data_IF_767510487800
#
_entry.id   IF_767510487800
#
_cell.length_a   1.000
_cell.length_b   1.000
_cell.length_c   1.000
_cell.angle_alpha   90.00
_cell.angle_beta   90.00
_cell.angle_gamma   90.00
#
_symmetry.space_group_name_H-M   'P 1'
#
loop_
_entity.id
_entity.type
_entity.pdbx_description
1 polymer ?
#
# COMPACT_ATOMS: atom_id res chain seq x y z
N UNK A 1 8.07 17.47 -12.20
CA UNK A 1 6.75 17.42 -12.70
C UNK A 1 6.87 17.62 -14.12
N UNK A 2 7.57 18.65 -14.88
CA UNK A 2 7.41 19.42 -15.78
C UNK A 2 8.01 18.05 -16.88
N UNK A 3 8.51 17.14 -16.75
CA UNK A 3 9.06 16.33 -17.63
C UNK A 3 7.76 14.88 -18.05
N UNK A 4 6.42 14.87 -16.58
CA UNK A 4 5.19 14.44 -16.87
C UNK A 4 4.36 15.09 -17.92
N UNK A 5 4.07 16.17 -17.14
CA UNK A 5 2.78 17.10 -17.63
C UNK A 5 3.51 18.37 -18.73
N UNK A 6 2.34 18.38 -19.66
CA UNK A 6 2.61 19.40 -20.59
C UNK A 6 1.56 20.52 -20.16
N UNK A 7 2.16 21.99 -20.23
CA UNK A 7 1.57 22.91 -20.25
C UNK A 7 0.22 23.38 -20.94
N UNK A 8 -1.14 22.92 -20.37
CA UNK A 8 -2.75 23.30 -20.97
C UNK A 8 -2.90 21.92 -20.85
N UNK A 9 -2.31 20.62 -20.74
CA UNK A 9 -2.54 19.45 -20.36
C UNK A 9 -3.58 19.09 -19.39
N UNK A 10 -4.86 18.67 -19.79
CA UNK A 10 -5.82 18.38 -18.55
C UNK A 10 -5.33 16.99 -18.22
N UNK A 11 -5.11 17.06 -16.79
CA UNK A 11 -4.43 15.89 -15.95
C UNK A 11 -5.61 15.62 -14.78
N UNK A 12 -6.01 14.43 -14.71
CA UNK A 12 -6.56 13.86 -13.72
C UNK A 12 -6.05 13.87 -12.20
N UNK A 13 -6.19 13.85 -10.77
CA UNK A 13 -4.98 13.65 -9.70
C UNK A 13 -5.99 13.43 -8.95
N UNK A 14 -5.69 12.35 -7.91
CA UNK A 14 -5.82 12.31 -6.53
C UNK A 14 -5.94 13.13 -5.29
N UNK A 15 -7.17 13.50 -5.08
CA UNK A 15 -7.12 14.64 -3.93
C UNK A 15 -7.41 14.02 -2.44
N UNK A 16 -7.24 12.81 -2.24
CA UNK A 16 -7.43 12.70 -0.63
C UNK A 16 -7.30 13.38 0.37
N UNK A 17 -6.06 14.22 0.38
CA UNK A 17 -6.22 15.41 1.67
C UNK A 17 -4.91 15.02 2.27
N UNK A 18 -4.38 13.90 2.31
CA UNK A 18 -2.74 13.22 2.33
C UNK A 18 -1.95 14.30 1.89
N UNK A 19 -0.84 14.36 2.14
CA UNK A 19 0.34 14.91 1.84
C UNK A 19 0.95 15.00 0.43
N UNK A 20 0.89 13.20 0.34
CA UNK A 20 1.63 13.08 -0.65
C UNK A 20 0.59 13.16 -2.09
N UNK A 21 -0.61 13.09 -1.99
CA UNK A 21 -1.30 13.67 -3.37
C UNK A 21 -1.39 14.58 -3.53
N UNK A 22 -1.48 15.27 -2.47
CA UNK A 22 -1.76 16.79 -2.18
C UNK A 22 -0.65 17.47 -2.77
N UNK A 23 0.49 17.42 -2.37
CA UNK A 23 2.24 17.53 -3.09
C UNK A 23 1.77 17.57 -4.96
N UNK A 24 1.35 16.39 -5.17
CA UNK A 24 1.54 16.47 -6.70
C UNK A 24 0.98 16.85 -7.19
N UNK A 25 -0.59 17.38 -6.76
CA UNK A 25 -1.45 18.13 -7.52
C UNK A 25 -1.01 20.01 -7.55
N UNK A 26 -0.11 20.39 -6.35
CA UNK A 26 0.45 21.70 -6.76
C UNK A 26 1.54 21.98 -7.07
N UNK A 27 2.19 20.40 -7.22
CA UNK A 27 3.59 20.68 -8.12
C UNK A 27 2.89 20.33 -9.63
N UNK A 28 1.50 19.68 -9.99
CA UNK A 28 1.31 19.77 -11.12
C UNK A 28 0.46 20.93 -11.58
N UNK A 29 -0.10 22.15 -11.01
CA UNK A 29 -0.56 23.27 -11.21
C UNK A 29 0.58 24.23 -11.69
N UNK A 30 1.73 24.04 -10.91
CA UNK A 30 3.18 24.65 -11.01
C UNK A 30 3.19 24.59 -12.24
N UNK A 31 3.73 23.47 -12.64
CA UNK A 31 3.84 22.91 -14.06
C UNK A 31 3.20 23.18 -15.29
N UNK A 32 1.67 23.87 -14.92
CA UNK A 32 1.03 24.65 -15.98
C UNK A 32 0.05 23.70 -16.32
N UNK A 33 -0.22 22.82 -15.83
CA UNK A 33 -1.39 21.50 -15.66
C UNK A 33 -3.24 21.97 -15.64
N UNK A 34 -4.03 21.81 -16.45
CA UNK A 34 -5.63 22.19 -16.03
C UNK A 34 -5.83 20.67 -15.23
N UNK A 35 -6.17 21.07 -13.78
CA UNK A 35 -6.39 19.82 -13.15
C UNK A 35 -7.50 19.78 -12.70
N UNK A 36 -8.05 18.11 -12.71
CA UNK A 36 -9.45 17.84 -12.50
C UNK A 36 -9.37 16.76 -11.18
N UNK A 37 -10.03 17.21 -10.54
CA UNK A 37 -9.52 16.83 -8.72
C UNK A 37 -10.01 15.58 -8.24
N UNK A 38 -10.04 14.40 -7.81
CA UNK A 38 -10.72 13.39 -7.37
C UNK A 38 -10.86 13.36 -5.82
N UNK A 39 -11.81 13.33 -5.29
CA UNK A 39 -11.84 13.34 -3.88
C UNK A 39 -12.96 12.32 -3.20
N UNK A 40 -12.76 11.15 -2.10
CA UNK A 40 -13.01 10.44 -1.54
C UNK A 40 -12.98 11.10 -0.32
N UNK A 41 -14.53 11.00 0.38
CA UNK A 41 -14.75 11.76 0.97
C UNK A 41 -15.15 10.76 2.04
N UNK A 42 -14.59 10.32 3.64
CA UNK A 42 -15.48 9.48 4.93
C UNK A 42 -16.45 10.58 5.73
N UNK A 43 -17.43 9.62 5.59
CA UNK A 43 -18.46 10.49 6.33
C UNK A 43 -18.09 10.17 7.98
N UNK A 44 -17.35 9.58 8.26
CA UNK A 44 -17.11 9.39 9.61
C UNK A 44 -16.50 10.61 10.66
N UNK A 45 -17.49 10.75 11.59
CA UNK A 45 -17.11 11.60 12.54
C UNK A 45 -15.75 11.71 13.40
N UNK A 46 -14.95 12.69 12.97
CA UNK A 46 -13.51 12.87 13.52
C UNK A 46 -12.63 12.79 12.08
N UNK A 47 -12.84 12.04 11.25
CA UNK A 47 -12.36 12.79 9.98
C UNK A 47 -11.78 13.96 9.56
N UNK A 48 -10.65 14.22 9.48
CA UNK A 48 -10.26 15.67 8.84
C UNK A 48 -9.54 15.50 7.69
N UNK A 49 -9.62 14.65 7.07
CA UNK A 49 -9.66 14.27 5.11
C UNK A 49 -10.29 15.61 4.45
N UNK A 50 -11.85 15.40 5.17
CA UNK A 50 -12.71 16.17 4.48
C UNK A 50 -12.82 17.42 5.33
N UNK A 51 -11.42 18.02 5.99
CA UNK A 51 -11.13 19.32 5.71
C UNK A 51 -10.18 19.57 4.99
N UNK A 52 -9.01 18.79 4.91
CA UNK A 52 -8.08 18.95 3.91
C UNK A 52 -8.07 18.88 2.84
N UNK A 53 -9.03 17.84 2.34
CA UNK A 53 -8.97 17.70 0.58
C UNK A 53 -9.46 19.02 -0.08
N UNK A 54 -10.94 19.81 0.61
CA UNK A 54 -11.49 20.91 0.11
C UNK A 54 -10.92 22.07 0.32
N UNK A 55 -9.74 22.04 1.38
CA UNK A 55 -8.73 23.17 2.03
C UNK A 55 -7.94 23.76 0.52
N UNK A 56 -7.21 22.29 0.45
CA UNK A 56 -6.21 22.34 -0.70
C UNK A 56 -6.89 22.70 -2.63
N UNK A 57 -8.36 22.03 -2.53
CA UNK A 57 -9.00 22.38 -4.03
C UNK A 57 -9.10 23.72 -3.87
N UNK A 58 -9.73 24.44 -2.92
CA UNK A 58 -9.77 25.63 -3.27
C UNK A 58 -8.45 26.79 -3.31
N UNK A 59 -7.15 25.97 -2.96
CA UNK A 59 -6.09 26.96 -3.48
C UNK A 59 -5.09 26.28 -4.81
N UNK A 60 -5.57 25.48 -5.18
CA UNK A 60 -4.95 24.87 -6.42
C UNK A 60 -5.85 26.31 -7.85
N UNK A 61 -5.21 26.23 -8.37
CA UNK A 61 -5.48 27.48 -9.43
C UNK A 61 -6.20 26.80 -10.60
N UNK A 62 -7.30 27.57 -11.14
CA UNK A 62 -8.26 26.65 -11.93
C UNK A 62 -8.23 25.57 -12.15
N UNK A 63 -8.86 24.79 -10.62
CA UNK A 63 -8.82 22.89 -10.84
C UNK A 63 -9.89 22.90 -10.72
N UNK A 64 -11.08 22.12 -11.64
CA UNK A 64 -11.68 21.32 -11.04
C UNK A 64 -11.88 20.40 -10.19
N UNK A 65 -12.77 20.36 -9.30
CA UNK A 65 -12.77 19.26 -7.91
C UNK A 65 -13.96 18.68 -8.09
N UNK A 66 -14.10 17.32 -8.13
CA UNK A 66 -14.75 16.26 -7.92
C UNK A 66 -14.62 15.72 -6.60
N UNK A 67 -16.15 16.03 -5.63
CA UNK A 67 -16.17 15.44 -4.48
C UNK A 67 -17.00 14.45 -4.30
N UNK A 68 -16.59 13.08 -3.70
CA UNK A 68 -17.79 11.93 -4.03
C UNK A 68 -17.12 11.46 -2.06
N UNK A 69 -18.44 10.81 -1.90
CA UNK A 69 -19.06 10.20 -0.57
C UNK A 69 -18.87 8.49 -0.70
N UNK A 70 -18.44 7.57 0.12
CA UNK A 70 -18.40 6.27 -0.19
C UNK A 70 -20.02 5.66 -0.47
N UNK A 71 -21.49 6.83 -0.44
CA UNK A 71 -22.47 6.33 -0.91
C UNK A 71 -22.67 6.36 -2.43
N UNK A 72 -21.88 7.41 -3.06
CA UNK A 72 -22.03 7.45 -4.45
C UNK A 72 -21.19 6.69 -5.27
N UNK A 73 -20.01 6.10 -4.54
CA UNK A 73 -19.22 5.10 -5.72
C UNK A 73 -19.42 3.93 -5.23
N UNK A 74 -19.01 2.78 -6.19
CA UNK A 74 -18.54 1.42 -6.02
C UNK A 74 -18.27 0.90 -4.52
N UNK A 75 -18.95 0.20 -3.30
CA UNK A 75 -18.15 0.03 -2.31
C UNK A 75 -16.53 -0.87 -2.40
N UNK A 76 -16.18 -0.97 -1.38
CA UNK A 76 -15.02 -1.90 -1.61
C UNK A 76 -15.59 -3.23 -1.54
N UNK A 77 -15.07 -4.05 -2.75
CA UNK A 77 -15.34 -5.67 -3.01
C UNK A 77 -16.62 -5.37 -3.85
N UNK A 78 -16.76 -4.50 -4.30
CA UNK A 78 -17.45 -4.48 -5.42
C UNK A 78 -17.19 -5.18 -6.79
N UNK A 79 -17.79 -6.18 -7.20
CA UNK A 79 -17.39 -7.23 -8.28
C UNK A 79 -16.27 -8.24 -7.88
N UNK A 80 -17.02 -8.98 -6.81
CA UNK A 80 -16.03 -9.36 -6.34
C UNK A 80 -15.70 -11.21 -7.12
N UNK A 81 -16.88 -11.38 -8.16
CA UNK A 81 -17.87 -12.14 -8.67
C UNK A 81 -17.23 -12.30 -10.07
N UNK A 82 -16.74 -11.03 -10.58
CA UNK A 82 -16.17 -10.52 -11.39
C UNK A 82 -14.84 -11.33 -12.14
N UNK A 83 -14.63 -11.96 -13.15
CA UNK A 83 -13.65 -12.33 -13.63
C UNK A 83 -12.59 -11.35 -14.80
N UNK A 84 -11.41 -11.30 -14.39
CA UNK A 84 -10.54 -10.10 -15.56
C UNK A 84 -9.16 -10.71 -15.82
N UNK A 85 -8.37 -10.42 -16.62
CA UNK A 85 -7.25 -10.87 -16.90
C UNK A 85 -6.14 -10.46 -15.62
N UNK A 86 -5.62 -11.72 -15.62
CA UNK A 86 -4.86 -11.97 -13.79
C UNK A 86 -3.52 -11.08 -14.47
N UNK A 87 -3.18 -10.05 -12.96
CA UNK A 87 -1.55 -9.73 -12.98
C UNK A 87 -0.70 -10.66 -12.57
N UNK A 88 0.56 -10.16 -12.98
CA UNK A 88 1.60 -11.13 -12.60
C UNK A 88 1.78 -12.39 -11.57
N UNK A 89 0.92 -11.43 -10.44
CA UNK A 89 0.74 -11.94 -9.24
C UNK A 89 -0.42 -11.24 -8.07
N UNK A 90 -1.00 -12.00 -7.27
CA UNK A 90 -2.05 -11.22 -6.25
C UNK A 90 -1.79 -9.96 -5.51
N UNK A 91 -2.82 -9.16 -6.24
CA UNK A 91 -2.47 -7.60 -5.32
C UNK A 91 -4.05 -7.25 -4.30
N UNK A 92 -3.44 -6.87 -3.29
CA UNK A 92 -4.84 -6.23 -2.21
C UNK A 92 -5.44 -5.22 -2.89
N UNK A 93 -4.90 -4.72 -3.46
CA UNK A 93 -5.39 -3.45 -4.44
C UNK A 93 -6.90 -3.61 -5.06
N UNK A 94 -6.69 -5.42 -5.61
CA UNK A 94 -7.99 -5.30 -5.79
C UNK A 94 -9.24 -5.26 -5.41
N UNK A 95 -9.34 -5.05 -3.89
CA UNK A 95 -10.83 -4.39 -2.87
C UNK A 95 -11.27 -3.25 -3.19
N UNK A 96 -10.67 -2.30 -3.99
CA UNK A 96 -11.42 -1.25 -4.29
C UNK A 96 -11.16 -1.01 -5.65
N UNK A 97 -11.16 -2.05 -6.68
CA UNK A 97 -10.78 -1.52 -8.31
C UNK A 97 -12.12 -1.25 -8.79
N UNK A 98 -13.40 -1.37 -8.34
CA UNK A 98 -14.76 -0.12 -8.94
C UNK A 98 -14.87 0.65 -8.11
N UNK A 99 -14.30 1.30 -7.54
CA UNK A 99 -13.88 2.19 -6.78
C UNK A 99 -12.69 3.33 -7.81
N UNK A 100 -11.85 2.58 -7.77
CA UNK A 100 -10.81 3.24 -8.93
C UNK A 100 -11.27 3.49 -10.28
N UNK A 101 -11.90 2.32 -10.33
CA UNK A 101 -12.73 2.84 -11.77
C UNK A 101 -13.41 3.54 -12.47
N UNK A 102 -14.69 3.82 -11.15
CA UNK A 102 -15.40 4.85 -11.16
C UNK A 102 -14.56 6.32 -11.00
N UNK A 103 -14.08 6.15 -10.18
CA UNK A 103 -12.82 8.05 -9.86
C UNK A 103 -12.54 7.87 -11.60
N UNK A 104 -11.34 7.05 -12.20
CA UNK A 104 -11.14 6.95 -13.56
C UNK A 104 -11.96 7.17 -14.78
N UNK A 105 -13.24 7.46 -14.24
CA UNK A 105 -14.01 7.21 -15.53
C UNK A 105 -14.34 8.80 -15.43
N UNK A 106 -14.87 9.42 -14.13
CA UNK A 106 -15.50 10.72 -13.74
C UNK A 106 -14.37 12.03 -14.30
N UNK A 107 -12.84 11.02 -14.16
CA UNK A 107 -11.83 12.24 -14.47
C UNK A 107 -11.42 12.25 -15.55
N UNK A 108 -12.06 10.87 -16.39
CA UNK A 108 -12.09 11.13 -17.98
C UNK A 108 -13.24 11.75 -18.80
N UNK A 109 -14.45 11.51 -18.28
CA UNK A 109 -15.59 12.10 -18.84
C UNK A 109 -15.22 13.87 -18.57
N UNK A 110 -14.26 14.24 -18.11
CA UNK A 110 -13.88 15.77 -17.70
C UNK A 110 -12.79 16.07 -18.77
N UNK A 111 -12.26 15.06 -19.28
CA UNK A 111 -11.23 15.44 -20.60
C UNK A 111 -9.96 15.10 -19.62
N UNK A 112 -10.06 14.59 -18.63
CA UNK A 112 -8.44 14.03 -18.69
C UNK A 112 -7.53 12.92 -19.05
N UNK A 113 -6.25 13.16 -19.47
CA UNK A 113 -5.68 12.11 -20.13
C UNK A 113 -5.15 11.76 -19.64
N UNK A 114 -4.64 11.93 -18.74
CA UNK A 114 -3.31 11.11 -17.31
C UNK A 114 -4.12 11.12 -15.99
N UNK A 115 -4.24 9.84 -14.89
CA UNK A 115 -4.46 10.62 -13.82
C UNK A 115 -3.02 10.43 -12.86
N UNK A 116 -3.02 11.02 -11.62
CA UNK A 116 -1.69 11.26 -11.07
C UNK A 116 -2.37 10.69 -9.59
N UNK A 117 -2.02 9.83 -9.09
CA UNK A 117 -1.46 9.14 -7.94
C UNK A 117 -0.66 9.02 -6.85
N UNK A 118 -0.46 9.27 -5.67
CA UNK A 118 -0.25 9.94 -4.31
C UNK A 118 0.65 8.47 -4.02
N UNK A 119 0.38 7.72 -4.69
CA UNK A 119 0.77 6.01 -4.90
C UNK A 119 1.92 5.75 -4.91
N UNK A 120 2.40 4.89 -3.18
CA UNK A 120 4.39 4.91 -3.16
C UNK A 120 4.36 6.22 -2.26
N UNK A 121 4.05 7.19 -2.15
CA UNK A 121 4.40 8.12 -0.89
C UNK A 121 4.92 7.66 0.19
N UNK A 122 4.14 7.65 0.76
CA UNK A 122 4.25 6.48 2.08
C UNK A 122 5.25 6.04 1.85
N UNK A 123 5.73 4.44 1.27
CA UNK A 123 6.28 3.71 0.87
C UNK A 123 8.13 4.15 1.23
N UNK A 124 7.91 5.63 0.06
CA UNK A 124 9.64 5.95 0.08
C UNK A 124 9.37 7.18 1.22
N UNK A 125 8.68 8.58 1.47
CA UNK A 125 8.83 9.36 2.76
C UNK A 125 8.70 8.40 3.98
N UNK A 126 8.01 7.35 4.40
CA UNK A 126 7.83 7.55 5.80
C UNK A 126 8.40 5.82 5.52
N UNK A 127 10.24 5.87 5.59
CA UNK A 127 10.80 4.40 5.90
C UNK A 127 10.20 3.26 6.92
N UNK A 128 10.77 2.21 7.23
CA UNK A 128 9.67 1.29 7.74
C UNK A 128 9.96 1.81 9.77
N UNK A 129 9.41 1.79 10.36
CA UNK A 129 9.48 3.30 11.09
C UNK A 129 10.36 3.39 12.49
N UNK A 130 11.12 2.14 12.33
CA UNK A 130 11.94 1.81 13.60
C UNK A 130 13.11 0.78 12.82
N UNK A 131 13.46 0.87 11.53
CA UNK A 131 14.53 -0.28 11.30
C UNK A 131 15.69 0.87 11.24
N UNK A 132 15.91 2.01 10.66
CA UNK A 132 17.00 3.05 11.27
C UNK A 132 17.40 3.36 12.84
N UNK A 133 16.91 2.91 13.81
CA UNK A 133 17.41 2.63 15.01
C UNK A 133 18.51 1.88 15.19
N UNK A 134 18.26 1.29 15.11
CA UNK A 134 19.37 -0.01 14.79
C UNK A 134 21.17 0.24 14.67
N UNK A 135 21.56 1.19 12.79
CA UNK A 135 22.22 1.44 12.69
C UNK A 135 22.90 2.92 13.28
N UNK A 136 21.44 3.79 13.85
CA UNK A 136 21.70 4.87 14.59
C UNK A 136 22.10 5.14 16.13
N UNK A 137 21.85 4.13 16.70
CA UNK A 137 22.46 3.68 17.75
C UNK A 137 23.61 3.90 18.42
N UNK A 138 24.52 3.06 17.20
CA UNK A 138 25.66 2.94 17.18
C UNK A 138 26.50 4.14 16.58
N UNK A 139 26.09 5.33 15.72
CA UNK A 139 26.13 6.61 15.32
C UNK A 139 26.22 7.85 16.20
N UNK A 140 24.82 7.58 16.72
CA UNK A 140 24.46 8.55 17.77
C UNK A 140 23.18 8.32 18.37
N UNK A 141 23.89 7.61 19.63
CA UNK A 141 22.96 6.28 21.24
C UNK A 141 22.07 7.98 21.25
N UNK A 142 22.28 8.93 22.02
CA UNK A 142 21.28 9.87 22.28
C UNK A 142 20.13 10.16 21.39
N UNK A 143 20.44 10.29 19.90
CA UNK A 143 19.35 10.96 19.32
C UNK A 143 18.57 9.47 19.22
N UNK A 144 19.51 8.16 18.80
CA UNK A 144 18.64 6.87 18.61
C UNK A 144 17.38 6.09 20.19
N UNK A 145 18.31 6.68 21.06
CA UNK A 145 17.38 6.32 22.38
C UNK A 145 16.42 7.67 22.58
N UNK A 146 16.35 8.12 22.09
CA UNK A 146 15.06 9.38 22.40
C UNK A 146 14.35 9.16 21.27
N UNK A 147 14.34 8.54 19.96
CA UNK A 147 13.85 7.92 18.89
C UNK A 147 12.87 6.76 19.63
N UNK A 148 14.02 5.67 20.03
CA UNK A 148 13.23 4.48 20.35
C UNK A 148 12.31 5.08 21.93
N UNK A 149 12.26 5.65 22.52
CA UNK A 149 11.31 6.00 23.63
C UNK A 149 10.21 6.50 23.09
N UNK A 150 10.50 7.22 21.71
CA UNK A 150 9.22 8.01 21.24
C UNK A 150 8.29 6.92 20.79
N UNK A 151 8.94 6.11 19.79
CA UNK A 151 8.24 5.04 18.79
C UNK A 151 7.51 4.05 20.24
N UNK A 152 8.36 3.61 21.25
CA UNK A 152 7.78 2.94 22.09
C UNK A 152 6.41 3.45 22.35
N UNK A 153 6.38 4.45 23.18
CA UNK A 153 5.56 5.22 23.48
C UNK A 153 4.27 5.11 22.61
N UNK A 154 4.39 5.18 21.63
CA UNK A 154 3.61 5.31 19.94
C UNK A 154 2.80 4.13 19.92
N UNK A 155 3.66 3.60 19.98
CA UNK A 155 3.71 1.36 19.46
C UNK A 155 3.42 0.86 20.63
N UNK A 156 3.41 1.45 22.12
CA UNK A 156 3.18 0.45 23.51
C UNK A 156 4.23 -0.56 22.96
N UNK A 157 5.04 -0.63 22.80
CA UNK A 157 6.45 -2.06 22.89
C UNK A 157 6.99 -2.11 24.22
N UNK A 158 7.02 -3.37 24.55
CA UNK A 158 7.43 -3.76 25.87
C UNK A 158 8.92 -3.27 25.70
N UNK A 159 9.74 -2.87 26.57
CA UNK A 159 11.21 -2.72 26.87
C UNK A 159 12.13 -4.06 26.65
N UNK A 160 11.69 -5.00 26.55
CA UNK A 160 12.21 -6.11 26.01
C UNK A 160 12.44 -6.50 24.31
N UNK A 161 10.99 -6.03 23.57
CA UNK A 161 11.31 -5.71 22.32
C UNK A 161 11.97 -4.89 21.94
N UNK A 162 12.26 -3.36 22.53
CA UNK A 162 12.88 -2.73 22.16
C UNK A 162 14.11 -2.71 22.58
N UNK A 163 14.99 -3.18 23.24
CA UNK A 163 16.12 -3.53 23.29
C UNK A 163 17.01 -4.86 22.60
N UNK A 164 15.78 -5.53 22.00
CA UNK A 164 15.91 -6.52 20.67
C UNK A 164 16.21 -5.70 20.03
N UNK A 165 15.17 -4.83 19.38
CA UNK A 165 15.75 -4.07 18.17
C UNK A 165 16.56 -2.98 18.02
N UNK A 166 17.02 -2.58 19.37
CA UNK A 166 18.34 -1.96 19.47
C UNK A 166 19.75 -2.71 19.32
N UNK A 167 19.40 -4.61 19.78
CA UNK A 167 21.35 -4.50 20.47
C UNK A 167 20.90 -5.98 19.17
N UNK A 168 20.17 -6.56 19.15
CA UNK A 168 20.20 -7.99 18.10
C UNK A 168 20.90 -7.66 16.66
N UNK A 169 22.27 -8.20 17.03
CA UNK A 169 23.01 -8.42 15.92
C UNK A 169 22.75 -9.65 14.93
N UNK A 170 22.02 -10.28 14.50
CA UNK A 170 21.41 -11.68 14.17
C UNK A 170 21.24 -10.92 12.46
N UNK A 171 22.32 -11.53 12.14
CA UNK A 171 22.13 -11.49 10.12
C UNK A 171 21.06 -11.42 9.91
N UNK A 172 20.88 -11.34 8.34
CA UNK A 172 19.70 -11.16 7.52
C UNK A 172 19.27 -13.12 7.54
N UNK A 173 20.48 -13.36 7.31
CA UNK A 173 20.11 -15.08 7.20
C UNK A 173 19.95 -15.67 8.28
N UNK A 174 20.17 -15.47 9.26
CA UNK A 174 19.74 -15.97 10.46
C UNK A 174 18.41 -15.53 10.78
N UNK A 175 17.74 -14.27 10.61
CA UNK A 175 16.85 -13.79 10.69
C UNK A 175 15.51 -14.23 9.79
N UNK A 176 15.67 -14.95 9.11
CA UNK A 176 15.27 -15.74 7.45
C UNK A 176 14.78 -17.12 8.32
N UNK A 177 15.75 -17.86 8.47
CA UNK A 177 16.07 -19.03 8.82
C UNK A 177 14.84 -18.86 10.74
N UNK A 178 14.81 -18.06 11.61
CA UNK A 178 14.71 -17.58 12.40
C UNK A 178 12.97 -17.22 12.34
N UNK A 179 12.24 -17.23 11.21
CA UNK A 179 11.08 -16.63 10.61
C UNK A 179 10.11 -17.80 10.62
N UNK A 180 10.68 -18.81 9.45
CA UNK A 180 9.99 -19.95 9.60
C UNK A 180 9.09 -20.77 10.67
N UNK A 181 10.04 -21.15 12.09
CA UNK A 181 9.81 -21.25 13.45
C UNK A 181 8.77 -20.41 13.73
N UNK A 182 8.53 -19.26 13.27
CA UNK A 182 7.57 -18.62 14.16
C UNK A 182 5.82 -18.49 13.34
N UNK A 183 6.00 -18.95 12.21
CA UNK A 183 4.85 -18.58 11.63
C UNK A 183 3.67 -18.95 11.79
N UNK A 184 3.52 -19.60 12.95
CA UNK A 184 1.98 -20.01 13.69
C UNK A 184 1.95 -19.30 14.87
N UNK A 185 3.02 -18.28 14.87
CA UNK A 185 2.91 -17.59 16.69
C UNK A 185 1.88 -16.38 16.31
N UNK A 186 0.72 -16.20 17.02
CA UNK A 186 -0.46 -15.34 16.64
C UNK A 186 -0.32 -14.04 16.47
N UNK A 187 -0.62 -13.35 15.47
CA UNK A 187 -0.53 -11.95 14.87
C UNK A 187 -1.09 -11.06 16.34
N UNK A 188 -0.39 -10.98 17.05
CA UNK A 188 -0.44 -9.86 18.24
C UNK A 188 -1.16 -8.70 17.77
N UNK A 189 -1.83 -7.61 17.71
CA UNK A 189 -2.55 -6.73 17.42
C UNK A 189 -1.66 -5.25 17.49
N UNK A 190 -0.14 -5.98 18.28
CA UNK A 190 0.81 -4.59 18.18
C UNK A 190 1.92 -5.54 17.65
N UNK A 191 2.25 -4.82 16.27
CA UNK A 191 3.12 -5.50 15.41
C UNK A 191 4.74 -4.96 16.57
N UNK A 192 5.45 -6.46 16.41
CA UNK A 192 6.84 -6.34 17.58
C UNK A 192 8.02 -6.30 16.50
N UNK A 193 8.94 -4.74 17.09
CA UNK A 193 9.76 -4.34 16.14
C UNK A 193 10.23 -5.38 15.96
N UNK A 194 11.30 -5.92 14.62
CA UNK A 194 12.27 -6.91 14.49
C UNK A 194 13.41 -5.85 13.51
N UNK A 195 14.42 -6.47 13.06
CA UNK A 195 15.55 -5.64 12.73
C UNK A 195 15.62 -5.80 11.54
N UNK A 196 15.37 -6.74 10.45
CA UNK A 196 15.26 -6.52 9.71
C UNK A 196 13.94 -6.61 8.70
N UNK A 197 12.75 -6.73 9.04
CA UNK A 197 11.54 -5.96 8.71
C UNK A 197 10.64 -6.64 9.67
N UNK A 198 9.20 -6.85 9.12
CA UNK A 198 8.16 -7.30 9.96
C UNK A 198 8.23 -8.57 8.76
N UNK A 199 8.32 -10.00 9.87
CA UNK A 199 8.55 -11.48 8.89
C UNK A 199 7.04 -12.17 8.94
N UNK A 200 6.69 -12.53 8.18
CA UNK A 200 5.30 -13.15 7.60
C UNK A 200 4.41 -14.26 8.71
N UNK A 201 3.41 -14.07 9.18
CA UNK A 201 2.66 -14.87 10.30
C UNK A 201 1.92 -15.42 9.30
N UNK A 202 1.05 -16.52 9.41
CA UNK A 202 0.60 -17.14 8.61
C UNK A 202 -1.31 -17.31 9.54
N UNK A 203 -2.24 -17.00 8.57
CA UNK A 203 -3.80 -16.65 9.13
C UNK A 203 -4.21 -18.33 9.86
N UNK A 204 -4.77 -17.73 10.57
CA UNK A 204 -5.76 -19.38 11.25
C UNK A 204 -6.19 -20.49 9.96
N UNK A 205 -6.37 -20.05 9.12
CA UNK A 205 -6.86 -20.51 8.39
C UNK A 205 -5.56 -21.73 7.13
N UNK A 206 -4.75 -21.09 7.01
CA UNK A 206 -3.75 -21.89 6.61
C UNK A 206 -3.55 -22.97 7.18
N UNK A 207 -3.10 -24.02 5.70
CA UNK A 207 -2.75 -25.65 6.12
C UNK A 207 -1.06 -25.37 6.94
N UNK A 208 -0.70 -26.68 7.49
CA UNK A 208 0.81 -27.08 7.26
C UNK A 208 1.38 -27.39 6.81
N UNK A 209 0.45 -27.80 5.19
CA UNK A 209 1.16 -27.68 3.70
C UNK A 209 1.73 -26.09 3.51
N UNK A 210 0.75 -25.17 3.70
CA UNK A 210 1.16 -24.11 3.68
C UNK A 210 2.26 -23.66 4.16
N UNK A 211 2.24 -23.89 5.64
CA UNK A 211 3.20 -23.80 6.84
C UNK A 211 4.85 -24.19 5.98
N UNK A 212 4.63 -25.46 5.76
CA UNK A 212 6.04 -26.13 5.51
C UNK A 212 6.39 -25.60 4.01
N UNK A 213 5.44 -25.44 2.66
CA UNK A 213 6.02 -24.47 1.41
C UNK A 213 6.42 -22.92 2.00
N UNK A 214 5.98 -22.49 2.84
CA UNK A 214 6.26 -20.90 3.13
C UNK A 214 7.83 -21.20 4.37
N UNK A 215 7.85 -22.10 4.83
CA UNK A 215 9.15 -22.33 5.94
C UNK A 215 10.46 -23.08 4.88
N UNK A 216 10.07 -23.66 3.90
CA UNK A 216 10.88 -24.46 2.67
C UNK A 216 11.72 -23.06 2.00
N UNK A 217 10.64 -21.95 1.65
CA UNK A 217 11.16 -20.45 0.77
C UNK A 217 11.93 -19.90 1.78
N UNK A 218 11.92 -19.50 3.09
CA UNK A 218 12.29 -18.60 4.07
C UNK A 218 13.99 -19.74 4.27
N UNK A 219 14.04 -21.03 4.19
CA UNK A 219 15.18 -21.67 4.41
C UNK A 219 16.07 -21.24 3.13
N UNK A 220 15.50 -21.66 2.16
CA UNK A 220 16.36 -21.53 0.82
C UNK A 220 17.11 -20.30 0.56
N UNK A 221 15.75 -19.17 1.12
CA UNK A 221 16.39 -17.42 1.29
C UNK A 221 17.46 -17.46 2.09
N UNK A 222 17.07 -17.80 3.16
CA UNK A 222 18.00 -17.72 4.18
C UNK A 222 19.86 -18.52 3.62
N UNK A 223 19.66 -19.04 3.08
CA UNK A 223 21.58 -19.83 2.47
C UNK A 223 21.62 -18.51 1.61
N UNK A 224 20.51 -18.27 0.23
CA UNK A 224 20.67 -17.86 -0.86
C UNK A 224 20.51 -16.11 -1.35
N UNK A 225 19.97 -15.13 0.04
CA UNK A 225 19.33 -14.21 -0.08
C UNK A 225 20.79 -13.44 0.73
N UNK A 226 21.14 -12.14 -0.38
CA UNK A 226 21.88 -11.30 0.36
C UNK A 226 20.82 -9.80 0.79
N UNK A 227 20.94 -9.46 1.81
CA UNK A 227 20.10 -8.59 2.22
C UNK A 227 20.90 -6.93 1.32
N UNK A 228 19.45 -6.43 0.46
CA UNK A 228 19.51 -4.84 -0.56
C UNK A 228 20.92 -4.20 0.55
N UNK A 229 21.37 -4.26 1.64
CA UNK A 229 22.27 -3.47 2.17
C UNK A 229 22.71 -3.60 3.36
N UNK A 230 24.32 -3.49 3.88
CA UNK A 230 24.16 -3.79 5.01
C UNK A 230 24.13 -3.14 6.23
N UNK A 231 23.88 -2.10 6.31
CA UNK A 231 22.80 -0.97 6.73
C UNK A 231 21.45 -1.33 6.65
N UNK A 232 20.69 -2.12 7.96
CA UNK A 232 19.24 -2.53 7.89
C UNK A 232 18.39 -1.36 7.78
N UNK A 233 18.42 -0.01 8.24
CA UNK A 233 17.67 1.08 7.94
C UNK A 233 17.53 1.15 6.33
N UNK A 234 18.51 1.49 5.93
CA UNK A 234 18.91 1.41 4.33
C UNK A 234 18.20 -0.25 3.59
N UNK A 235 18.17 -1.15 3.93
CA UNK A 235 17.85 -2.43 3.65
C UNK A 235 16.20 -2.12 3.32
N UNK A 236 15.88 -2.10 4.63
CA UNK A 236 14.00 -1.72 4.62
C UNK A 236 13.32 -1.15 3.90
N UNK A 237 14.21 0.43 3.77
CA UNK A 237 13.99 1.56 2.89
C UNK A 237 13.80 0.92 1.68
N UNK A 238 14.92 0.02 0.86
CA UNK A 238 14.69 0.10 -0.66
C UNK A 238 13.91 -1.12 -0.65
N UNK A 239 13.56 -2.36 0.14
CA UNK A 239 13.14 -3.29 0.09
C UNK A 239 11.49 -2.51 0.18
N UNK A 240 11.07 -1.74 0.72
CA UNK A 240 10.33 -1.07 0.98
C UNK A 240 9.73 0.08 -0.68
N UNK A 241 10.24 0.71 -0.98
CA UNK A 241 10.41 1.05 -1.85
C UNK A 241 10.27 0.28 -3.29
N UNK A 242 10.89 -1.03 -3.50
CA UNK A 242 10.13 -2.07 -4.35
C UNK A 242 9.18 -2.68 -4.42
N UNK A 243 9.20 -2.56 -3.14
CA UNK A 243 7.66 -3.29 -3.11
C UNK A 243 6.15 -2.51 -3.59
N UNK A 244 6.46 -0.58 -2.96
CA UNK A 244 5.58 0.20 -3.92
C UNK A 244 5.59 -0.11 -5.30
N UNK A 245 7.20 0.04 -5.64
CA UNK A 245 7.17 -0.30 -7.44
C UNK A 245 6.36 -0.82 -7.55
N UNK A 246 6.42 -2.61 -7.26
CA UNK A 246 5.65 -3.67 -8.12
C UNK A 246 4.68 -3.10 -7.66
N UNK A 247 3.92 -3.01 -6.89
CA UNK A 247 2.48 -2.69 -6.76
C UNK A 247 2.14 -2.16 -7.41
N UNK A 248 3.09 -0.77 -7.66
CA UNK A 248 2.23 0.32 -8.52
C UNK A 248 2.44 -0.11 -9.55
N UNK A 249 3.20 -1.02 -10.54
CA UNK A 249 3.29 -1.53 -11.77
C UNK A 249 1.68 -2.82 -11.88
N UNK A 250 1.34 -2.80 -10.88
CA UNK A 250 -0.24 -3.77 -10.78
C UNK A 250 -1.34 -2.66 -11.45
N UNK A 251 -1.23 -1.75 -10.25
CA UNK A 251 -1.97 -1.02 -10.45
C UNK A 251 -2.03 -0.01 -11.53
N UNK A 252 -1.38 0.28 -12.27
CA UNK A 252 -0.79 0.85 -13.48
C UNK A 252 -1.42 0.16 -14.57
N UNK A 253 -1.07 -1.40 -14.23
CA UNK A 253 -1.72 -2.16 -16.01
C UNK A 253 -3.41 -2.11 -15.72
N UNK A 254 -4.21 -2.17 -14.79
CA UNK A 254 -5.30 -2.57 -14.21
C UNK A 254 -5.88 -0.74 -15.08
N UNK A 255 -5.64 0.43 -14.51
CA UNK A 255 -5.56 1.79 -14.75
C UNK A 255 -5.59 1.92 -16.58
N UNK A 256 -4.60 1.28 -16.90
CA UNK A 256 -4.53 1.19 -18.69
C UNK A 256 -5.85 0.60 -19.38
N UNK A 257 -6.33 -0.48 -18.33
CA UNK A 257 -7.44 -1.17 -19.20
C UNK A 257 -8.82 -0.28 -18.83
N UNK A 258 -8.44 0.14 -17.77
CA UNK A 258 -9.57 1.46 -17.61
C UNK A 258 -9.91 2.43 -18.59
N UNK A 259 -9.06 2.53 -19.73
CA UNK A 259 -8.50 3.96 -20.47
C UNK A 259 -8.31 4.82 -19.87
N UNK A 260 -7.79 5.04 -18.50
CA UNK A 260 -7.47 6.15 -18.18
C UNK A 260 -6.03 5.92 -17.64
N UNK A 261 -4.64 6.09 -18.33
CA UNK A 261 -3.11 6.14 -18.09
C UNK A 261 -3.08 6.55 -16.62
N UNK A 262 -2.74 5.64 -15.65
CA UNK A 262 -2.50 6.36 -14.11
C UNK A 262 -0.80 6.47 -14.38
N UNK A 263 -0.09 7.63 -13.31
CA UNK A 263 1.18 8.07 -13.09
C UNK A 263 1.15 7.70 -11.64
N UNK A 264 2.34 6.99 -11.05
CA UNK A 264 2.36 7.50 -9.30
C UNK A 264 4.14 7.97 -9.22
N UNK A 265 4.42 9.27 -9.14
CA UNK A 265 5.58 9.95 -9.39
C UNK A 265 6.53 9.49 -8.22
N UNK A 266 6.15 9.20 -6.94
CA UNK A 266 6.71 8.96 -5.93
C UNK A 266 7.29 7.08 -6.31
N UNK A 267 7.63 6.20 -7.09
CA UNK A 267 7.73 5.33 -7.54
C UNK A 267 8.94 5.30 -8.47
N UNK A 268 8.90 6.95 -9.05
CA UNK A 268 10.34 6.98 -10.00
C UNK A 268 11.74 6.94 -9.40
N UNK A 269 12.77 6.36 -10.20
CA UNK A 269 13.84 5.99 -9.72
C UNK A 269 14.34 7.25 -8.94
N UNK A 270 14.21 8.59 -9.36
CA UNK A 270 14.74 10.06 -9.24
C UNK A 270 14.33 9.74 -8.12
N UNK A 271 13.12 10.37 -7.88
CA UNK A 271 12.46 10.42 -6.55
C UNK A 271 12.74 9.94 -5.59
N UNK A 272 13.07 8.32 -5.76
CA UNK A 272 13.43 7.34 -4.57
C UNK A 272 14.64 7.47 -4.92
N UNK A 273 15.77 7.47 -5.37
CA UNK A 273 16.62 8.18 -5.03
C UNK A 273 17.50 9.46 -4.48
N UNK A 274 16.31 10.30 -4.32
CA UNK A 274 16.45 11.72 -3.64
C UNK A 274 16.14 11.61 -2.33
N UNK A 275 14.69 10.58 -2.03
CA UNK A 275 14.62 10.44 -0.75
C UNK A 275 15.58 9.66 0.16
N UNK A 276 16.32 8.25 -0.89
CA UNK A 276 16.99 7.51 0.07
C UNK A 276 18.15 8.38 0.08
N UNK A 277 18.42 9.12 -0.33
CA UNK A 277 19.64 9.97 -0.17
C UNK A 277 19.83 10.74 1.23
N UNK A 278 18.79 11.30 1.75
CA UNK A 278 18.37 11.85 3.31
C UNK A 278 19.10 10.71 4.07
N UNK A 279 19.05 11.21 5.15
CA UNK A 279 19.25 10.53 6.49
C UNK A 279 18.18 10.14 6.94
N UNK A 280 18.18 8.56 7.14
CA UNK A 280 16.89 8.48 7.68
C UNK A 280 16.17 9.24 9.35
N UNK A 281 17.25 9.66 9.97
CA UNK A 281 16.21 9.96 11.14
C UNK A 281 15.83 11.57 10.92
N UNK A 282 16.11 12.01 9.36
CA UNK A 282 15.33 13.44 9.22
C UNK A 282 14.27 12.99 8.18
N UNK A 283 13.70 11.70 7.63
CA UNK A 283 13.10 11.43 6.79
C UNK A 283 11.92 11.03 7.59
N UNK A 284 11.83 10.28 8.94
CA UNK A 284 11.28 10.31 9.95
C UNK A 284 11.41 10.72 11.75
N UNK A 285 10.65 10.73 12.54
CA UNK A 285 10.52 10.88 13.99
C UNK A 285 8.91 10.42 14.04
N UNK A 286 9.47 10.10 15.78
CA UNK A 286 7.85 9.55 16.22
C UNK A 286 6.97 10.72 16.57
N UNK A 287 7.39 12.37 16.63
CA UNK A 287 6.93 13.09 16.40
C UNK A 287 6.16 13.68 15.61
N UNK A 288 6.80 14.29 14.33
CA UNK A 288 6.48 14.47 12.86
C UNK A 288 6.21 13.56 12.14
N UNK A 289 5.11 13.99 10.86
CA UNK A 289 4.37 13.16 10.04
C UNK A 289 4.90 14.15 8.77
N UNK A 290 6.00 12.84 7.99
CA UNK A 290 6.76 13.22 6.75
C UNK A 290 7.12 14.47 6.59
N UNK A 291 7.96 14.46 7.71
CA UNK A 291 9.29 16.10 7.65
C UNK A 291 10.03 16.06 6.58
N UNK A 292 10.44 15.70 5.61
CA UNK A 292 10.93 15.37 4.16
C UNK A 292 10.09 16.13 3.32
N UNK A 293 9.20 15.16 3.30
CA UNK A 293 7.76 15.78 2.10
C UNK A 293 7.64 17.51 2.96
N UNK A 294 7.58 17.55 3.98
CA UNK A 294 7.02 19.36 3.94
C UNK A 294 8.24 19.87 3.50
N UNK A 295 9.70 19.42 4.61
CA UNK A 295 10.47 20.52 3.75
C UNK A 295 10.59 20.69 2.37
N UNK A 296 10.52 19.46 1.28
CA UNK A 296 10.70 19.86 0.34
C UNK A 296 9.73 20.70 -0.51
N UNK A 297 8.22 20.78 -0.08
CA UNK A 297 7.50 21.41 -0.36
C UNK A 297 6.63 22.72 0.11
N UNK A 298 7.40 22.92 0.94
CA UNK A 298 8.18 24.75 1.66
C UNK A 298 7.82 25.64 0.83
N UNK A 299 6.82 26.75 0.76
CA UNK A 299 6.49 27.78 -0.26
C UNK A 299 5.90 27.52 -1.73
N UNK A 300 5.86 25.92 -1.80
CA UNK A 300 4.77 25.13 -3.16
C UNK A 300 3.08 25.14 -2.06
N UNK A 301 3.56 24.18 -0.83
CA UNK A 301 1.82 23.86 -0.43
C UNK A 301 1.76 24.72 0.72
N UNK A 302 0.68 24.95 0.67
CA UNK A 302 0.26 25.34 1.88
C UNK A 302 0.40 25.15 3.21
N UNK A 303 0.97 25.78 4.71
CA UNK A 303 1.69 25.55 5.60
C UNK A 303 0.54 24.58 6.23
N UNK A 304 -0.77 24.93 6.35
CA UNK A 304 -1.48 24.29 7.09
C UNK A 304 -1.89 23.01 6.83
N UNK A 305 -0.88 23.00 5.44
CA UNK A 305 -1.49 20.90 4.99
C UNK A 305 -0.45 20.40 5.10
N UNK A 306 0.84 21.10 5.45
CA UNK A 306 2.53 20.80 5.82
C UNK A 306 2.58 20.68 7.30
N UNK A 307 1.96 21.05 8.34
CA UNK A 307 1.92 21.24 9.52
C UNK A 307 0.79 20.02 10.21
N UNK A 308 0.07 19.51 9.10
CA UNK A 308 -0.28 18.08 9.65
C UNK A 308 -0.02 16.85 10.19
N UNK A 309 -0.11 16.47 11.40
CA UNK A 309 0.13 15.76 12.15
C UNK A 309 -0.55 13.97 11.99
N UNK A 310 -1.95 14.75 11.81
CA UNK A 310 -2.47 13.10 11.21
C UNK A 310 -2.75 12.82 9.77
N UNK A 311 -3.37 11.28 9.76
CA UNK A 311 -3.75 10.80 8.60
C UNK A 311 -5.10 10.06 8.63
N UNK A 312 -6.27 10.27 8.39
CA UNK A 312 -7.06 9.34 8.57
C UNK A 312 -7.14 8.25 8.24
N UNK A 313 -8.32 7.54 8.33
CA UNK A 313 -8.89 5.73 7.79
C UNK A 313 -10.05 5.81 7.73
N UNK A 314 -10.21 5.04 6.80
CA UNK A 314 -11.90 5.02 5.70
C UNK A 314 -12.17 3.21 6.37
N UNK A 315 -11.80 3.35 8.09
CA UNK A 315 -11.64 1.83 8.64
C UNK A 315 -13.25 1.45 8.85
N UNK A 316 -14.22 2.84 8.56
CA UNK A 316 -15.69 2.48 8.68
C UNK A 316 -16.45 2.18 7.64
N UNK A 317 -16.08 2.37 6.56
CA UNK A 317 -16.58 2.70 5.12
C UNK A 317 -15.67 0.78 4.53
N UNK A 318 -14.53 0.88 5.01
CA UNK A 318 -14.12 -0.60 4.72
C UNK A 318 -15.34 -2.04 5.74
N UNK A 319 -15.25 -1.82 6.78
CA UNK A 319 -16.46 -2.64 7.93
C UNK A 319 -18.02 -2.65 7.01
N UNK A 320 -18.15 -1.30 6.71
CA UNK A 320 -19.75 -1.15 5.92
C UNK A 320 -19.65 -2.17 4.66
N UNK A 321 -18.35 -1.90 3.32
CA UNK A 321 -18.58 -2.66 2.37
C UNK A 321 -18.44 -4.18 2.43
N UNK A 322 -17.44 -4.67 3.84
CA UNK A 322 -17.63 -5.67 4.20
C UNK A 322 -18.63 -6.56 4.68
N UNK A 323 -19.35 -5.73 5.51
CA UNK A 323 -21.14 -6.35 5.55
C UNK A 323 -21.62 -6.25 4.68
N UNK A 324 -21.77 -5.60 3.59
CA UNK A 324 -22.63 -5.74 2.24
C UNK A 324 -22.27 -6.85 1.80
N UNK A 325 -20.71 -7.14 1.31
CA UNK A 325 -20.53 -7.90 0.76
C UNK A 325 -20.14 -9.33 1.65
N UNK A 326 -20.76 -9.53 2.47
CA UNK A 326 -20.58 -10.93 3.36
C UNK A 326 -21.22 -12.39 2.95
N UNK A 327 -22.26 -12.14 2.23
CA UNK A 327 -22.98 -13.38 0.59
C UNK A 327 -21.56 -13.92 0.09
N UNK A 328 -21.35 -12.91 -0.67
CA UNK A 328 -19.96 -12.97 -1.62
C UNK A 328 -19.07 -13.17 -0.84
N UNK A 329 -18.76 -12.81 -0.02
CA UNK A 329 -17.35 -13.24 0.53
C UNK A 329 -17.57 -14.55 1.44
N UNK A 330 -18.64 -15.20 2.01
CA UNK A 330 -19.21 -16.42 2.37
C UNK A 330 -18.66 -17.15 1.15
N UNK A 331 -19.93 -17.28 -0.06
CA UNK A 331 -19.36 -18.00 -1.10
C UNK A 331 -18.04 -18.50 -1.96
N UNK A 332 -17.30 -17.00 -1.29
CA UNK A 332 -15.70 -17.75 -1.78
C UNK A 332 -15.28 -18.99 -1.00
N UNK A 333 -16.23 -19.24 0.55
CA UNK A 333 -15.35 -20.09 1.21
C UNK A 333 -16.12 -21.57 0.65
N UNK A 334 -16.78 -21.70 -0.38
CA UNK A 334 -17.48 -22.95 -0.36
C UNK A 334 -16.94 -23.93 -1.97
N UNK A 335 -16.23 -22.75 -2.71
CA UNK A 335 -15.87 -23.29 -3.68
C UNK A 335 -14.52 -22.64 -3.81
N UNK A 336 -13.21 -22.97 -2.79
CA UNK A 336 -11.55 -21.83 -2.73
C UNK A 336 -10.87 -22.60 -3.76
N UNK A 337 -10.65 -21.91 -4.54
CA UNK A 337 -9.52 -22.40 -5.20
C UNK A 337 -7.88 -22.24 -4.28
N UNK A 338 -7.98 -21.88 -3.28
CA UNK A 338 -6.92 -21.91 -1.83
C UNK A 338 -7.04 -23.55 -1.35
N UNK A 339 -8.32 -23.71 -1.00
CA UNK A 339 -8.43 -24.69 -0.45
C UNK A 339 -8.24 -26.29 -1.33
N UNK A 340 -8.66 -26.10 -2.75
CA UNK A 340 -8.10 -27.19 -3.72
C UNK A 340 -6.78 -26.87 -3.80
N UNK A 341 -6.17 -25.81 -3.41
CA UNK A 341 -4.55 -25.81 -4.24
C UNK A 341 -3.90 -26.73 -2.43
N UNK A 342 -4.53 -26.84 -1.27
CA UNK A 342 -4.07 -27.60 -0.10
C UNK A 342 -3.74 -26.16 0.93
N UNK A 343 -3.68 -25.26 -0.06
CA UNK A 343 -3.03 -23.83 1.27
C UNK A 343 -4.26 -23.35 2.08
N UNK A 344 -5.42 -23.56 1.91
CA UNK A 344 -6.27 -23.12 3.13
C UNK A 344 -7.02 -24.47 3.94
N UNK A 345 -7.52 -24.44 4.65
CA UNK A 345 -8.28 -25.26 5.22
C UNK A 345 -9.73 -24.82 5.14
N UNK A 346 -10.51 -25.55 4.91
CA UNK A 346 -11.56 -25.33 3.96
C UNK A 346 -12.66 -24.90 5.28
N UNK A 347 -12.76 -25.43 6.55
CA UNK A 347 -13.62 -25.33 7.40
C UNK A 347 -12.90 -24.37 8.06
N UNK A 348 -11.60 -24.00 8.22
CA UNK A 348 -11.25 -22.77 8.78
C UNK A 348 -11.58 -21.87 8.14
N UNK A 349 -11.54 -21.41 6.46
CA UNK A 349 -11.64 -20.60 6.10
C UNK A 349 -13.29 -20.23 6.25
N UNK A 350 -14.30 -21.41 6.05
CA UNK A 350 -15.71 -21.43 6.15
C UNK A 350 -15.90 -20.35 7.39
N UNK A 351 -15.29 -21.15 8.84
CA UNK A 351 -15.75 -20.35 9.77
C UNK A 351 -15.10 -18.88 10.24
N UNK A 352 -13.63 -18.48 9.93
CA UNK A 352 -13.49 -16.85 9.47
C UNK A 352 -14.41 -16.26 8.70
N UNK A 353 -14.42 -16.50 7.45
CA UNK A 353 -15.72 -15.70 6.57
C UNK A 353 -17.01 -15.35 7.33
N UNK A 354 -17.56 -16.72 7.78
CA UNK A 354 -18.82 -16.69 8.73
C UNK A 354 -18.53 -16.17 9.85
N UNK A 355 -17.64 -15.76 10.72
CA UNK A 355 -17.74 -15.32 11.39
C UNK A 355 -17.78 -14.03 11.86
N UNK A 356 -18.67 -13.45 12.68
CA UNK A 356 -18.87 -12.17 13.40
C UNK A 356 -17.70 -11.50 13.47
N UNK A 357 -16.92 -11.81 14.05
CA UNK A 357 -14.97 -11.71 14.32
C UNK A 357 -14.53 -11.06 13.42
N UNK A 358 -14.93 -11.54 11.77
CA UNK A 358 -13.98 -10.54 10.82
C UNK A 358 -14.74 -9.35 10.59
N UNK A 359 -15.44 -8.98 11.41
CA UNK A 359 -16.14 -7.12 11.34
C UNK A 359 -15.60 -6.75 12.75
N UNK A 360 -14.40 -7.45 13.75
CA UNK A 360 -14.33 -6.87 14.80
C UNK A 360 -12.56 -6.72 14.45
N UNK A 361 -12.28 -7.81 14.02
CA UNK A 361 -10.85 -8.03 13.79
C UNK A 361 -10.36 -7.25 12.70
N UNK A 362 -9.37 -6.51 12.74
CA UNK A 362 -8.54 -6.56 11.55
C UNK A 362 -8.32 -7.89 11.34
N UNK A 363 -8.75 -8.46 10.32
CA UNK A 363 -8.30 -9.53 10.18
C UNK A 363 -7.10 -10.04 9.43
N UNK A 364 -6.46 -10.57 10.21
CA UNK A 364 -4.93 -10.25 9.25
C UNK A 364 -4.89 -11.41 8.28
N UNK A 365 -4.85 -10.95 7.33
CA UNK A 365 -4.68 -12.07 6.04
C UNK A 365 -5.69 -12.06 5.35
N UNK A 366 -7.00 -11.37 5.77
CA UNK A 366 -8.05 -10.94 4.67
C UNK A 366 -7.62 -10.51 3.03
N UNK A 367 -7.00 -9.55 3.54
CA UNK A 367 -6.88 -8.78 1.75
C UNK A 367 -5.89 -9.73 1.16
N UNK A 368 -4.77 -10.34 1.93
CA UNK A 368 -4.10 -11.64 1.04
C UNK A 368 -4.78 -12.53 0.58
N UNK A 369 -5.89 -13.07 1.48
CA UNK A 369 -7.07 -14.41 1.16
C UNK A 369 -7.69 -13.83 0.08
N UNK A 370 -8.11 -12.57 -0.07
CA UNK A 370 -9.13 -12.14 -1.13
C UNK A 370 -8.58 -12.09 -2.73
N UNK A 371 -6.94 -11.24 -2.06
CA UNK A 371 -6.16 -10.85 -3.41
C UNK A 371 -5.95 -12.25 -4.45
N UNK A 372 -5.31 -13.66 -3.31
CA UNK A 372 -4.93 -14.71 -3.74
C UNK A 372 -5.95 -15.69 -3.98
N UNK A 373 -7.26 -15.12 -3.89
CA UNK A 373 -8.17 -16.24 -4.18
C UNK A 373 -8.76 -15.49 -5.83
N UNK A 374 -8.88 -14.28 -5.34
CA UNK A 374 -9.58 -13.99 -6.68
C UNK A 374 -8.43 -14.04 -8.06
N UNK A 375 -7.19 -13.68 -7.48
CA UNK A 375 -6.17 -13.72 -8.90
C UNK A 375 -6.11 -15.69 -8.82
N UNK A 376 -5.95 -16.53 -8.02
CA UNK A 376 -6.39 -17.98 -8.51
C UNK A 376 -7.47 -18.37 -9.46
N UNK A 377 -8.70 -17.65 -9.25
CA UNK A 377 -10.10 -17.56 -10.16
C UNK A 377 -9.88 -17.20 -11.54
N UNK A 378 -9.28 -15.33 -11.75
CA UNK A 378 -8.76 -14.98 -13.43
C UNK A 378 -7.61 -16.06 -13.59
N UNK A 379 -7.08 -17.09 -13.18
CA UNK A 379 -5.99 -17.51 -13.46
C UNK A 379 -6.92 -19.10 -14.21
N UNK A 380 -7.41 -19.17 -13.70
CA UNK A 380 -8.41 -20.51 -14.16
C UNK A 380 -9.16 -20.15 -15.46
N UNK A 381 -9.34 -18.86 -14.97
CA UNK A 381 -10.39 -18.65 -16.38
C UNK A 381 -9.80 -18.04 -17.49
N UNK A 382 -8.73 -17.26 -17.27
CA UNK A 382 -7.82 -17.25 -18.50
C UNK A 382 -6.56 -17.58 -18.33
N UNK A 383 -6.42 -19.02 -18.51
CA UNK A 383 -4.69 -19.81 -18.11
C UNK A 383 -3.85 -18.92 -18.64
N UNK A 384 -4.05 -18.21 -19.60
CA UNK A 384 -3.07 -17.53 -20.72
C UNK A 384 -3.58 -15.77 -20.45
N UNK A 385 -2.62 -15.09 -19.65
CA UNK A 385 -2.84 -13.32 -19.53
C UNK A 385 -2.68 -13.01 -20.90
N UNK A 386 -3.61 -11.98 -20.87
CA UNK A 386 -3.59 -11.17 -22.49
C UNK A 386 -2.05 -10.59 -22.63
N UNK A 387 -1.34 -9.85 -21.93
CA UNK A 387 -0.37 -9.43 -21.68
C UNK A 387 1.58 -10.18 -22.15
N UNK A 388 0.40 -11.48 -21.74
CA UNK A 388 1.85 -12.83 -22.25
C UNK A 388 1.50 -13.06 -23.74
N UNK A 389 0.77 -12.87 -24.23
CA UNK A 389 -0.15 -13.24 -25.35
C UNK A 389 0.24 -12.48 -26.55
N UNK A 390 1.22 -12.62 -27.69
CA UNK A 390 1.76 -11.78 -28.61
C UNK A 390 0.71 -11.48 -29.27
N UNK A 391 0.48 -10.68 -29.91
CA UNK A 391 -0.29 -10.37 -31.10
C UNK A 391 0.18 -10.38 -32.06
N UNK A 392 -0.83 -11.94 -32.69
CA UNK A 392 -0.47 -12.53 -34.24
C UNK A 392 0.03 -11.06 -34.86
N UNK A 393 0.37 -11.16 -35.89
CA UNK A 393 1.17 -10.08 -37.06
C UNK A 393 -0.05 -10.25 -37.60
N UNK A 394 -1.11 -9.05 -37.46
CA UNK A 394 -2.43 -9.19 -38.90
C UNK A 394 -1.51 -9.84 -40.17
N UNK A 395 -2.39 -10.79 -40.67
CA UNK A 395 -1.54 -11.22 -41.88
C UNK A 395 -2.42 -10.15 -42.62
N UNK A 396 -2.14 -9.00 -43.28
CA UNK A 396 -2.78 -8.47 -44.23
C UNK A 396 -2.91 -9.43 -45.62
N UNK A 397 -3.49 -9.73 -46.04
CA UNK A 397 -4.50 -10.25 -46.89
C UNK A 397 -3.74 -9.03 -47.88
N UNK A 398 -3.15 -9.26 -48.85
CA UNK A 398 -2.89 -8.63 -50.05
C UNK A 398 -4.16 -8.34 -51.03
#
# INVERSE_FOLDING_TARGET
>A
MSLRVRPGQVVGADLSGGMDSTSLCFLAAEAGARLVTASLHSTTPGNEDRHYAPYAAKRLPGSESLAFTFAEVPGYFAGLGERHDPADEPTAVTRGRAVQEHLAHALRHRGAQLRLTGYGGDDVLLPPRWSYLYPLVRRHPVTALRHAAGWRARSRWPLSATARLLFDGRSYSRWLAATGSRLHEPATGRSRPDNWGTGPRLPAWATDNAAGLLAGLLDSAAQEAHPLSSDRGLHARVHQAREAGRIASIFLHDSTVDALPAESPYCDDTVITACLSVRAQDTTSPWSYKPLLAAAMDGVVPDHLLERVTKDHVTQEWHHSLRRHRRDLADLASNSHLAAAGIADENALRRVLHSPELLTSQSHGLEQLLAAELWLRDLATHPRPAYLTTPQPQEHSR
#
